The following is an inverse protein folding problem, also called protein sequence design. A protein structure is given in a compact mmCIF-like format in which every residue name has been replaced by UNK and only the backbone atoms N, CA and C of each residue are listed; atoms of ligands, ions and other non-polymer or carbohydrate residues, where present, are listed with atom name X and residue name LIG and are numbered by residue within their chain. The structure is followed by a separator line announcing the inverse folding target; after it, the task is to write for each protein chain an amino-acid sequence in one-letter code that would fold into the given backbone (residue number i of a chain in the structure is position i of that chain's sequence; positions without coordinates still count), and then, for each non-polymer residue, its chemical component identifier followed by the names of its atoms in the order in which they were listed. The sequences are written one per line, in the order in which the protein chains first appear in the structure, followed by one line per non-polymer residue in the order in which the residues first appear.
data_IF_967266987980
#
_entry.id   IF_967266987980
#
_cell.length_a   1.000
_cell.length_b   1.000
_cell.length_c   1.000
_cell.angle_alpha   90.00
_cell.angle_beta   90.00
_cell.angle_gamma   90.00
#
_symmetry.space_group_name_H-M   'P 1'
#
loop_
_entity.id
_entity.type
_entity.pdbx_description
1 polymer ?
#
# COMPACT_ATOMS: atom_id res chain seq x y z
N UNK A 1 -19.95 19.06 26.28
CA UNK A 1 -21.64 18.32 26.41
C UNK A 1 -22.47 18.56 24.95
N UNK A 2 -22.34 19.60 24.40
CA UNK A 2 -22.82 19.98 23.09
C UNK A 2 -22.38 19.48 21.53
N UNK A 3 -21.23 19.16 21.83
CA UNK A 3 -20.75 18.62 20.57
C UNK A 3 -21.17 17.28 20.40
N UNK A 4 -20.88 16.59 21.71
CA UNK A 4 -20.87 15.34 21.52
C UNK A 4 -22.95 14.94 21.22
N UNK A 5 -23.59 15.93 21.11
CA UNK A 5 -24.96 15.66 20.72
C UNK A 5 -25.08 16.11 19.03
N UNK A 6 -24.55 17.26 18.50
CA UNK A 6 -24.36 17.26 17.32
C UNK A 6 -24.25 16.29 16.31
N UNK A 7 -22.65 15.15 16.50
CA UNK A 7 -22.39 14.15 16.22
C UNK A 7 -23.45 12.94 16.12
N UNK A 8 -24.16 13.06 17.28
CA UNK A 8 -24.91 11.89 17.24
C UNK A 8 -25.95 11.99 16.82
N UNK A 9 -26.37 13.51 16.36
CA UNK A 9 -27.53 13.78 14.80
C UNK A 9 -27.30 13.50 13.78
N UNK A 10 -25.75 13.86 13.48
CA UNK A 10 -25.31 13.93 12.17
C UNK A 10 -25.07 12.47 11.61
N UNK A 11 -24.50 11.14 12.86
CA UNK A 11 -24.72 9.99 12.54
C UNK A 11 -25.94 9.74 12.18
N UNK A 12 -27.10 9.64 13.10
CA UNK A 12 -28.37 9.17 12.66
C UNK A 12 -29.26 9.35 11.74
N UNK A 13 -28.86 11.28 11.18
CA UNK A 13 -29.28 11.42 9.80
C UNK A 13 -28.88 10.80 8.75
N UNK A 14 -27.52 10.34 8.39
CA UNK A 14 -26.58 9.52 7.86
C UNK A 14 -27.21 8.44 7.34
N UNK A 15 -27.63 7.50 8.44
CA UNK A 15 -28.35 6.63 8.83
C UNK A 15 -29.21 5.92 7.99
N UNK A 16 -30.07 7.25 8.29
CA UNK A 16 -31.56 7.37 7.43
C UNK A 16 -31.73 7.33 6.03
N UNK A 17 -30.47 7.49 5.54
CA UNK A 17 -30.44 7.77 3.88
C UNK A 17 -29.69 6.74 2.92
N UNK A 18 -29.51 5.48 3.57
CA UNK A 18 -28.48 4.08 2.86
C UNK A 18 -29.40 3.35 3.16
N UNK A 19 -31.05 3.31 2.31
CA UNK A 19 -31.85 2.28 2.61
C UNK A 19 -32.50 2.52 1.03
N UNK A 20 -31.79 2.50 -0.10
CA UNK A 20 -32.48 2.27 -1.34
C UNK A 20 -31.15 1.47 -2.04
N UNK A 21 -31.74 -0.25 -2.47
CA UNK A 21 -30.86 -1.22 -2.09
C UNK A 21 -31.37 -1.19 -3.93
N UNK A 22 -30.87 -0.93 -4.61
CA UNK A 22 -31.05 -2.06 -6.66
C UNK A 22 -30.17 -2.27 -6.49
N UNK A 23 -30.56 -4.14 -6.51
CA UNK A 23 -29.06 -5.00 -6.91
C UNK A 23 -28.58 -4.67 -8.18
N UNK A 24 -27.41 -4.52 -8.14
CA UNK A 24 -26.65 -4.03 -9.44
C UNK A 24 -25.36 -4.80 -9.40
N UNK A 25 -24.85 -5.04 -10.74
CA UNK A 25 -23.40 -6.48 -10.35
C UNK A 25 -22.33 -4.88 -10.08
N UNK A 26 -21.42 -5.59 -8.46
CA UNK A 26 -20.46 -4.59 -8.28
C UNK A 26 -19.67 -4.29 -8.95
N UNK A 27 -19.89 -3.15 -9.43
CA UNK A 27 -18.15 -2.46 -10.60
C UNK A 27 -17.15 -2.62 -9.35
N UNK A 28 -16.22 -2.91 -9.68
CA UNK A 28 -14.59 -3.40 -9.09
C UNK A 28 -14.17 -2.37 -9.45
N UNK A 29 -13.70 -1.25 -8.24
CA UNK A 29 -12.57 0.17 -8.90
C UNK A 29 -11.61 -0.72 -8.79
N UNK A 30 -10.62 -0.29 -9.30
CA UNK A 30 -8.76 -0.48 -9.13
C UNK A 30 -8.32 0.18 -7.96
N UNK A 31 -7.59 -0.70 -7.81
CA UNK A 31 -6.73 0.18 -6.91
C UNK A 31 -5.99 1.67 -7.65
N UNK A 32 -5.49 1.31 -8.90
CA UNK A 32 -4.94 2.70 -9.26
C UNK A 32 -5.61 2.66 -10.68
N UNK A 33 -6.30 3.53 -10.42
CA UNK A 33 -7.52 4.41 -11.05
C UNK A 33 -7.49 4.07 -12.78
N UNK A 34 -6.21 4.67 -12.88
CA UNK A 34 -5.87 4.52 -14.49
C UNK A 34 -5.89 2.84 -15.25
N UNK A 35 -5.73 1.83 -14.06
CA UNK A 35 -5.71 0.52 -14.85
C UNK A 35 -7.51 -0.09 -15.74
N UNK A 36 -8.44 1.27 -14.66
CA UNK A 36 -9.86 0.71 -15.24
C UNK A 36 -10.36 1.13 -17.11
N UNK A 37 -10.94 0.30 -17.51
CA UNK A 37 -11.30 0.24 -18.93
C UNK A 37 -12.93 0.33 -18.52
N UNK A 38 -13.29 1.32 -19.84
CA UNK A 38 -14.37 1.63 -19.94
C UNK A 38 -15.28 1.44 -21.31
N UNK A 39 -14.41 1.15 -22.17
CA UNK A 39 -14.54 0.69 -23.52
C UNK A 39 -16.06 -0.05 -23.80
N UNK A 40 -15.80 -0.84 -23.40
CA UNK A 40 -17.38 -2.02 -22.98
C UNK A 40 -18.85 -1.27 -22.95
N UNK A 41 -18.41 -0.02 -22.27
CA UNK A 41 -19.92 0.92 -22.80
C UNK A 41 -19.96 1.41 -23.80
N UNK A 42 -19.34 1.25 -24.58
CA UNK A 42 -19.47 2.35 -26.17
C UNK A 42 -20.63 1.85 -26.57
N UNK A 43 -21.51 0.59 -26.44
CA UNK A 43 -22.35 0.65 -27.12
C UNK A 43 -23.38 -0.05 -26.00
N UNK A 44 -23.37 -0.04 -24.88
CA UNK A 44 -24.18 -0.47 -23.87
C UNK A 44 -25.40 0.75 -23.18
N UNK A 45 -26.70 0.70 -23.08
CA UNK A 45 -27.19 1.45 -22.39
C UNK A 45 -26.62 2.07 -20.95
N UNK A 46 -27.12 2.77 -20.63
CA UNK A 46 -25.74 3.64 -19.54
C UNK A 46 -26.85 4.45 -18.74
N UNK A 47 -26.72 4.08 -17.02
CA UNK A 47 -26.86 4.41 -15.98
C UNK A 47 -26.31 5.92 -16.44
N UNK A 48 -26.80 6.89 -15.19
CA UNK A 48 -26.10 8.11 -15.02
C UNK A 48 -24.89 7.98 -14.51
N UNK A 49 -24.18 7.47 -13.42
CA UNK A 49 -22.91 7.04 -13.53
C UNK A 49 -21.91 6.49 -14.48
N UNK A 50 -22.56 5.48 -15.30
CA UNK A 50 -22.07 4.52 -16.61
C UNK A 50 -21.68 6.16 -17.64
N UNK A 51 -22.55 7.17 -18.10
CA UNK A 51 -22.40 7.79 -18.85
C UNK A 51 -21.41 8.94 -18.35
N UNK A 52 -21.05 9.13 -17.07
CA UNK A 52 -19.44 9.55 -16.82
C UNK A 52 -18.55 8.67 -17.22
N UNK A 53 -18.57 7.52 -17.26
CA UNK A 53 -17.62 6.59 -17.22
C UNK A 53 -17.02 6.31 -18.81
N UNK A 54 -18.37 6.93 -19.86
CA UNK A 54 -18.23 6.79 -21.17
C UNK A 54 -18.66 7.77 -21.76
N UNK A 55 -17.66 9.21 -21.87
CA UNK A 55 -18.50 10.19 -22.41
C UNK A 55 -17.62 10.23 -23.91
N UNK A 56 -18.78 9.81 -25.04
CA UNK A 56 -18.18 9.97 -26.69
C UNK A 56 -18.14 11.30 -26.70
N UNK A 57 -16.51 11.90 -27.76
CA UNK A 57 -16.53 12.93 -28.11
C UNK A 57 -16.16 13.38 -29.45
N UNK A 58 -16.54 12.14 -30.08
CA UNK A 58 -17.22 12.47 -31.99
C UNK A 58 -18.09 10.84 -32.05
N UNK A 59 -18.46 10.66 -33.13
CA UNK A 59 -19.60 10.08 -33.78
C UNK A 59 -19.17 8.57 -33.66
N UNK A 60 -17.52 8.48 -33.93
CA UNK A 60 -17.56 6.98 -34.41
C UNK A 60 -16.82 6.39 -32.85
N UNK A 61 -17.02 7.30 -31.57
CA UNK A 61 -16.43 7.11 -30.20
C UNK A 61 -15.88 6.25 -29.94
N UNK A 62 -13.87 6.43 -30.86
CA UNK A 62 -13.33 6.01 -30.36
C UNK A 62 -12.48 7.31 -29.74
N UNK A 63 -12.93 8.60 -29.78
CA UNK A 63 -11.84 9.50 -28.87
C UNK A 63 -13.04 9.78 -27.77
N UNK A 64 -13.24 9.24 -26.54
CA UNK A 64 -14.12 9.36 -25.18
C UNK A 64 -13.20 9.98 -23.92
N UNK A 65 -14.05 10.37 -23.04
CA UNK A 65 -13.37 10.79 -21.78
C UNK A 65 -14.03 9.96 -20.71
N UNK A 66 -13.40 9.31 -19.47
CA UNK A 66 -14.12 8.69 -18.75
C UNK A 66 -13.50 10.03 -17.45
N UNK A 67 -14.59 10.15 -16.56
CA UNK A 67 -14.19 10.14 -14.87
C UNK A 67 -14.66 9.84 -14.11
N UNK A 68 -14.08 10.09 -12.57
CA UNK A 68 -13.88 9.09 -11.59
C UNK A 68 -13.35 10.09 -10.50
N UNK A 69 -13.84 9.72 -9.21
CA UNK A 69 -13.45 10.45 -8.22
C UNK A 69 -13.32 8.84 -6.88
N UNK A 70 -12.72 9.88 -5.85
CA UNK A 70 -13.04 8.98 -4.39
C UNK A 70 -12.96 10.44 -3.30
N UNK A 71 -14.14 9.71 -2.06
CA UNK A 71 -13.85 10.28 -1.43
C UNK A 71 -13.82 9.39 -0.11
N UNK A 72 -12.52 9.66 1.20
CA UNK A 72 -12.67 9.02 1.95
C UNK A 72 -12.75 10.28 3.32
N UNK A 73 -13.10 10.00 4.36
CA UNK A 73 -12.86 10.14 5.45
C UNK A 73 -12.86 8.97 6.59
N UNK A 74 -11.77 9.00 7.61
CA UNK A 74 -11.32 7.77 8.05
C UNK A 74 -11.17 8.56 9.52
N UNK A 75 -11.65 8.39 10.67
CA UNK A 75 -11.44 8.73 11.94
C UNK A 75 -10.06 7.57 12.43
N UNK A 76 -9.18 8.26 13.37
CA UNK A 76 -7.82 7.33 13.96
C UNK A 76 -8.46 7.65 15.21
N UNK A 77 -7.79 6.49 16.36
CA UNK A 77 -7.50 6.45 17.88
C UNK A 77 -6.42 5.59 17.92
N UNK A 78 -5.31 6.16 18.39
CA UNK A 78 -4.11 5.49 19.05
C UNK A 78 -3.86 6.21 20.34
N UNK A 79 -3.71 4.78 20.98
CA UNK A 79 -3.40 5.07 22.67
C UNK A 79 -2.15 4.63 22.47
N UNK A 80 -1.31 5.14 23.45
CA UNK A 80 0.17 5.09 23.76
C UNK A 80 0.78 4.63 22.04
N UNK A 81 0.62 5.72 21.16
CA UNK A 81 1.31 5.69 19.76
C UNK A 81 3.44 5.69 20.60
N UNK A 82 4.02 4.72 19.45
CA UNK A 82 5.26 4.41 19.94
C UNK A 82 5.77 3.57 21.33
N UNK A 83 4.62 3.26 21.58
CA UNK A 83 4.71 2.48 23.15
C UNK A 83 4.72 3.31 23.93
N UNK A 84 4.19 4.55 24.32
CA UNK A 84 3.99 5.46 25.06
C UNK A 84 5.22 6.22 25.20
N UNK A 85 6.20 5.80 24.49
CA UNK A 85 7.56 7.09 24.03
C UNK A 85 7.39 8.15 24.16
N UNK A 86 6.70 8.89 23.87
CA UNK A 86 6.12 10.02 23.69
C UNK A 86 5.35 11.09 24.26
N UNK A 87 5.08 9.80 25.82
CA UNK A 87 3.69 10.07 26.71
C UNK A 87 3.08 10.80 26.32
N UNK A 88 2.11 10.62 24.97
CA UNK A 88 0.75 10.74 24.28
C UNK A 88 -0.04 9.64 25.22
N UNK A 89 -0.90 10.24 25.50
CA UNK A 89 -2.01 8.81 25.80
C UNK A 89 -3.22 8.74 24.85
N UNK A 90 -3.95 9.22 25.02
CA UNK A 90 -4.83 9.31 23.53
C UNK A 90 -4.38 9.97 22.69
N UNK A 91 -4.55 9.65 21.28
CA UNK A 91 -3.93 10.69 19.77
C UNK A 91 -5.18 10.33 19.11
N UNK A 92 -6.04 11.13 18.62
CA UNK A 92 -7.35 10.93 18.05
C UNK A 92 -7.43 11.96 16.60
N UNK A 93 -7.77 11.76 15.77
CA UNK A 93 -7.34 12.54 14.74
C UNK A 93 -8.39 11.88 13.51
N UNK A 94 -9.14 12.82 12.18
CA UNK A 94 -9.78 12.80 11.06
C UNK A 94 -9.10 13.09 10.03
N UNK A 95 -8.84 11.93 9.40
CA UNK A 95 -8.33 12.13 7.92
C UNK A 95 -9.42 12.45 6.57
N UNK A 96 -9.28 12.74 5.46
CA UNK A 96 -9.95 13.13 4.68
C UNK A 96 -8.87 13.20 3.25
N UNK A 97 -10.12 12.25 2.49
CA UNK A 97 -8.77 12.18 1.12
C UNK A 97 -9.84 12.32 -0.13
N UNK A 98 -9.83 13.39 -0.87
CA UNK A 98 -10.52 13.77 -2.17
C UNK A 98 -9.62 13.19 -3.35
N UNK A 99 -9.95 12.55 -4.08
CA UNK A 99 -9.57 12.09 -5.69
C UNK A 99 -10.20 12.57 -6.74
N UNK A 100 -10.21 13.01 -7.78
CA UNK A 100 -10.82 13.41 -9.42
C UNK A 100 -9.66 13.15 -10.05
N UNK A 101 -10.68 12.62 -11.09
CA UNK A 101 -9.72 11.87 -12.21
C UNK A 101 -10.66 11.65 -13.70
N UNK A 102 -10.03 12.36 -14.52
CA UNK A 102 -10.23 12.13 -15.91
C UNK A 102 -9.42 11.43 -16.87
N UNK A 103 -9.56 10.61 -17.70
CA UNK A 103 -9.00 9.69 -18.44
C UNK A 103 -9.43 9.69 -20.02
N UNK A 104 -8.87 10.61 -20.75
CA UNK A 104 -8.97 10.77 -22.17
C UNK A 104 -8.47 10.05 -22.81
N UNK A 105 -9.04 9.30 -23.84
CA UNK A 105 -8.34 8.12 -25.09
C UNK A 105 -9.17 8.71 -26.51
N UNK A 106 -7.75 8.86 -26.88
CA UNK A 106 -7.75 9.75 -28.64
C UNK A 106 -7.30 8.77 -29.57
N UNK A 107 -8.64 8.00 -29.97
CA UNK A 107 -8.13 6.73 -30.53
C UNK A 107 -7.60 5.66 -29.83
N UNK A 108 -6.87 4.68 -30.63
CA UNK A 108 -6.47 3.54 -30.55
C UNK A 108 -5.04 4.01 -29.52
N UNK A 109 -4.06 5.05 -30.03
CA UNK A 109 -2.69 4.90 -30.03
C UNK A 109 -2.49 5.72 -28.35
N UNK A 110 -3.21 6.59 -28.35
CA UNK A 110 -3.20 8.14 -27.10
C UNK A 110 -3.77 8.27 -26.10
N UNK A 111 -3.66 8.27 -25.14
CA UNK A 111 -4.31 8.35 -23.75
C UNK A 111 -3.74 9.27 -23.17
N UNK A 112 -4.54 10.38 -21.96
CA UNK A 112 -4.05 11.03 -21.43
C UNK A 112 -4.70 11.12 -20.01
N UNK A 113 -4.29 10.55 -18.89
CA UNK A 113 -4.65 10.66 -17.23
C UNK A 113 -4.17 11.79 -16.84
N UNK A 114 -5.30 12.45 -15.67
CA UNK A 114 -4.90 13.19 -14.95
C UNK A 114 -5.81 13.33 -13.26
N UNK A 115 -4.84 13.06 -12.55
CA UNK A 115 -5.85 12.99 -11.63
C UNK A 115 -5.24 13.69 -10.17
N UNK A 116 -6.64 14.72 -9.63
CA UNK A 116 -6.01 15.59 -8.42
C UNK A 116 -6.06 14.64 -7.49
N UNK A 117 -5.85 15.07 -6.16
CA UNK A 117 -5.90 14.65 -4.92
C UNK A 117 -5.70 15.70 -3.95
N UNK A 118 -6.55 15.80 -2.77
CA UNK A 118 -6.60 16.62 -1.41
C UNK A 118 -6.54 15.27 -0.62
N UNK A 119 -5.54 15.72 0.38
CA UNK A 119 -5.41 15.06 1.38
C UNK A 119 -5.32 16.14 3.12
N UNK A 120 -5.58 15.42 3.65
CA UNK A 120 -6.44 16.71 4.87
C UNK A 120 -6.56 15.90 5.82
N UNK A 121 -5.32 16.45 7.16
CA UNK A 121 -5.74 15.98 9.01
C UNK A 121 -6.12 16.82 9.67
N UNK A 122 -7.05 16.73 10.53
CA UNK A 122 -7.13 17.58 11.25
C UNK A 122 -7.69 16.60 13.16
N UNK A 123 -6.92 17.61 14.10
CA UNK A 123 -7.21 17.02 15.31
C UNK A 123 -5.88 16.44 16.38
N UNK A 124 -4.97 15.69 15.22
CA UNK A 124 -3.70 14.71 15.42
C UNK A 124 -3.12 16.32 16.49
N UNK A 125 -2.39 15.15 17.69
CA UNK A 125 -1.43 15.80 18.61
C UNK A 125 -0.42 16.19 17.80
N UNK A 126 0.50 17.38 18.06
CA UNK A 126 1.90 17.83 17.56
C UNK A 126 1.32 18.07 16.09
N UNK A 127 0.37 17.81 14.93
CA UNK A 127 0.27 18.38 14.20
C UNK A 127 0.60 17.11 13.02
N UNK A 128 0.06 17.33 11.57
CA UNK A 128 0.09 16.10 10.82
C UNK A 128 1.63 15.68 10.32
N UNK A 129 1.64 14.49 9.97
CA UNK A 129 2.87 13.65 9.64
C UNK A 129 3.13 14.23 8.05
N UNK A 130 3.79 13.67 7.60
CA UNK A 130 4.37 14.34 6.24
C UNK A 130 3.58 13.28 5.29
N UNK A 131 2.81 12.21 5.40
CA UNK A 131 2.29 11.08 4.79
C UNK A 131 0.73 11.64 4.97
N UNK A 132 0.07 12.68 5.96
CA UNK A 132 -0.83 12.81 6.26
C UNK A 132 -1.59 13.81 5.45
N UNK A 133 -0.89 15.08 4.98
CA UNK A 133 -1.37 16.06 4.76
C UNK A 133 -0.83 16.36 3.41
N UNK A 134 -1.16 16.69 2.13
CA UNK A 134 -0.77 17.56 1.04
C UNK A 134 -2.35 18.32 0.80
N UNK A 135 -2.37 19.66 0.84
CA UNK A 135 -3.79 20.43 0.63
C UNK A 135 -4.60 19.92 -0.76
N UNK A 136 -3.81 19.71 -1.95
CA UNK A 136 -4.16 19.74 -3.20
C UNK A 136 -2.63 19.54 -3.83
N UNK A 137 -2.82 18.27 -4.73
CA UNK A 137 -2.22 18.13 -6.05
C UNK A 137 -2.04 17.31 -6.84
N UNK A 138 -1.34 17.20 -8.14
CA UNK A 138 -1.17 16.42 -9.03
C UNK A 138 -0.92 14.96 -8.65
N UNK A 139 -1.76 14.13 -8.50
CA UNK A 139 -1.26 12.68 -8.13
C UNK A 139 -0.85 11.62 -8.80
N UNK A 140 -1.63 12.23 -10.33
CA UNK A 140 -1.17 11.39 -11.61
C UNK A 140 -1.84 12.37 -12.72
N UNK A 141 -0.52 12.58 -13.63
CA UNK A 141 -0.55 13.29 -14.87
C UNK A 141 0.63 12.42 -15.82
N UNK A 142 -0.06 11.58 -17.34
CA UNK A 142 0.41 11.10 -17.77
C UNK A 142 0.24 10.82 -19.09
N UNK A 143 1.09 11.00 -20.16
CA UNK A 143 0.78 10.11 -21.51
C UNK A 143 1.00 8.75 -21.74
N UNK A 144 0.57 8.38 -22.12
CA UNK A 144 0.62 6.55 -22.62
C UNK A 144 0.32 7.10 -24.29
N UNK A 145 1.40 6.33 -24.86
CA UNK A 145 1.60 6.24 -26.46
C UNK A 145 1.52 4.65 -26.80
N UNK A 146 0.47 3.94 -27.04
CA UNK A 146 0.58 2.89 -28.02
C UNK A 146 1.33 2.68 -28.91
N UNK A 147 2.62 1.93 -28.95
CA UNK A 147 3.70 1.92 -29.81
C UNK A 147 3.36 0.55 -30.99
N UNK A 148 2.86 -0.43 -30.29
CA UNK A 148 2.55 -1.56 -30.82
C UNK A 148 0.96 -1.95 -30.71
N UNK A 149 0.40 -3.05 -31.19
CA UNK A 149 -0.83 -3.81 -30.68
C UNK A 149 -1.09 -4.70 -31.65
N UNK A 150 -1.27 -6.01 -31.57
CA UNK A 150 -1.69 -7.40 -32.47
C UNK A 150 -2.19 -8.13 -31.45
N UNK A 151 -3.10 -8.20 -31.80
CA UNK A 151 -4.17 -9.36 -31.58
C UNK A 151 -4.69 -9.10 -29.78
N UNK A 152 -4.01 -9.96 -28.32
CA UNK A 152 -4.14 -9.99 -27.27
C UNK A 152 -2.25 -9.40 -26.49
N UNK A 153 -1.73 -8.92 -27.73
CA UNK A 153 -0.18 -8.17 -27.58
C UNK A 153 -0.03 -6.85 -27.77
N UNK A 154 0.15 -6.16 -26.69
CA UNK A 154 0.28 -4.96 -26.63
C UNK A 154 1.54 -3.71 -25.80
N UNK A 155 1.86 -3.12 -26.28
CA UNK A 155 3.43 -2.25 -26.18
C UNK A 155 3.22 -0.75 -26.39
N UNK A 156 3.07 -0.13 -24.94
CA UNK A 156 2.63 0.78 -24.50
C UNK A 156 3.82 1.60 -23.95
N UNK A 157 4.43 2.79 -24.18
CA UNK A 157 5.24 3.85 -23.56
C UNK A 157 4.25 5.19 -23.24
N UNK A 158 4.09 5.02 -21.24
CA UNK A 158 4.11 5.83 -20.47
C UNK A 158 4.62 6.77 -20.18
N UNK A 159 4.80 8.19 -19.98
CA UNK A 159 5.76 8.94 -19.74
C UNK A 159 5.07 10.32 -18.62
N UNK A 160 5.12 10.72 -17.80
CA UNK A 160 4.98 11.65 -16.63
C UNK A 160 4.62 11.34 -15.12
N UNK A 161 3.67 11.37 -14.57
CA UNK A 161 3.76 11.44 -13.05
C UNK A 161 2.52 10.11 -12.88
N UNK A 162 2.93 9.13 -12.40
CA UNK A 162 2.32 8.20 -12.27
C UNK A 162 2.34 7.28 -10.37
N UNK A 163 1.27 6.42 -10.45
CA UNK A 163 1.52 5.75 -9.06
C UNK A 163 2.00 4.42 -9.85
N UNK A 164 2.80 3.61 -8.73
CA UNK A 164 3.57 2.33 -9.15
C UNK A 164 3.00 1.58 -7.89
N UNK A 165 2.42 0.42 -8.14
CA UNK A 165 1.94 -1.07 -7.42
C UNK A 165 2.56 -2.22 -8.13
N UNK A 166 3.59 -3.08 -7.19
CA UNK A 166 3.99 -4.28 -7.98
C UNK A 166 4.00 -5.43 -7.20
N UNK A 167 3.34 -6.46 -7.67
CA UNK A 167 3.64 -8.29 -6.64
C UNK A 167 2.48 -7.77 -5.43
N UNK A 168 2.84 -7.73 -4.15
CA UNK A 168 2.43 -8.25 -3.26
C UNK A 168 2.20 -6.85 -2.64
N UNK A 169 2.91 -6.19 -2.86
CA UNK A 169 3.24 -4.47 -2.66
C UNK A 169 4.28 -4.32 -1.52
N UNK A 170 5.17 -5.47 -1.36
CA UNK A 170 6.05 -5.84 0.01
C UNK A 170 6.99 -4.92 -0.18
N UNK A 171 7.59 -4.57 -1.56
CA UNK A 171 8.89 -3.53 -2.58
C UNK A 171 8.34 -1.90 -2.94
N UNK A 172 7.13 -2.13 -3.54
CA UNK A 172 6.62 -1.15 -4.50
C UNK A 172 5.50 -0.92 -4.35
N UNK A 173 5.05 0.34 -3.51
CA UNK A 173 3.13 -0.01 -3.53
C UNK A 173 2.83 1.31 -3.38
N UNK A 174 1.94 1.74 -3.71
CA UNK A 174 1.04 3.04 -3.50
C UNK A 174 1.24 3.16 -2.52
N UNK A 175 1.15 2.95 -1.22
CA UNK A 175 0.91 3.19 0.09
C UNK A 175 -0.38 3.59 0.63
N UNK A 176 -1.47 2.95 0.17
CA UNK A 176 -3.10 3.17 0.23
C UNK A 176 -3.63 3.65 1.54
N UNK A 177 -2.66 2.59 2.96
CA UNK A 177 -2.81 3.50 4.06
C UNK A 177 -2.76 4.48 4.68
N UNK A 178 -1.62 5.68 4.35
CA UNK A 178 -1.56 7.07 4.42
C UNK A 178 -2.02 7.58 3.69
N UNK A 179 -2.88 9.07 4.32
CA UNK A 179 -3.73 9.63 3.53
C UNK A 179 -2.83 10.48 2.04
N UNK A 180 -1.53 10.55 2.43
CA UNK A 180 -0.96 10.81 0.60
C UNK A 180 -0.06 9.73 0.03
N UNK A 181 -0.90 9.29 -0.88
CA UNK A 181 -0.27 8.19 -1.33
C UNK A 181 1.25 8.62 -2.17
N UNK A 182 2.34 7.30 -2.69
CA UNK A 182 3.23 7.41 -3.04
C UNK A 182 2.75 7.73 -4.52
N UNK A 183 3.60 8.48 -5.29
CA UNK A 183 4.07 8.88 -6.86
C UNK A 183 5.14 8.73 -7.20
N UNK A 184 5.67 8.42 -8.39
CA UNK A 184 7.02 8.99 -9.09
C UNK A 184 6.71 9.67 -10.53
N UNK A 185 7.90 10.84 -11.10
CA UNK A 185 7.74 11.32 -12.26
C UNK A 185 9.04 10.65 -12.67
N UNK A 186 8.65 10.13 -14.20
CA UNK A 186 9.52 9.74 -14.91
C UNK A 186 8.62 8.48 -16.11
N UNK A 187 9.46 7.81 -16.92
CA UNK A 187 8.79 6.95 -18.27
C UNK A 187 8.92 5.60 -17.84
N UNK A 188 8.45 4.97 -18.25
CA UNK A 188 7.31 3.25 -18.38
C UNK A 188 7.40 2.86 -19.36
N UNK A 189 8.04 1.58 -19.74
CA UNK A 189 7.84 0.79 -21.27
C UNK A 189 7.10 -0.57 -20.74
N UNK A 190 5.95 -0.83 -21.29
CA UNK A 190 5.25 -2.10 -20.67
C UNK A 190 3.97 -2.77 -21.94
N UNK A 191 4.97 -3.87 -21.62
CA UNK A 191 4.37 -4.92 -23.07
C UNK A 191 3.76 -6.36 -21.92
N UNK A 192 2.33 -6.38 -22.46
CA UNK A 192 1.62 -7.42 -22.38
C UNK A 192 1.09 -8.26 -23.30
N UNK A 193 0.68 -9.42 -22.87
CA UNK A 193 0.02 -10.48 -23.66
C UNK A 193 -0.57 -11.41 -22.76
N UNK A 194 -1.54 -12.14 -23.45
CA UNK A 194 -2.63 -13.25 -22.49
C UNK A 194 -1.66 -13.43 -21.41
N UNK A 195 -0.89 -14.47 -21.55
CA UNK A 195 0.21 -15.28 -20.45
C UNK A 195 1.58 -14.26 -19.95
N UNK A 196 1.91 -13.45 -20.27
CA UNK A 196 3.17 -12.79 -19.83
C UNK A 196 2.73 -10.81 -20.41
N UNK A 197 3.29 -10.22 -19.07
CA UNK A 197 3.84 -9.06 -19.24
C UNK A 197 5.31 -8.91 -18.83
N UNK A 198 5.47 -7.79 -18.67
CA UNK A 198 6.63 -6.82 -18.40
C UNK A 198 6.61 -5.49 -18.56
N UNK A 199 7.10 -4.38 -17.27
CA UNK A 199 7.34 -3.16 -17.18
C UNK A 199 8.78 -2.88 -17.00
N UNK A 200 9.35 -2.00 -17.57
CA UNK A 200 10.52 -1.66 -17.32
C UNK A 200 10.27 0.02 -17.04
N UNK A 201 10.93 0.06 -16.23
CA UNK A 201 10.68 1.77 -15.70
C UNK A 201 11.84 2.49 -15.34
N UNK A 202 12.31 3.85 -15.71
CA UNK A 202 13.10 4.96 -14.65
C UNK A 202 12.27 6.17 -14.12
N UNK A 203 12.58 6.22 -12.62
CA UNK A 203 11.75 6.97 -12.02
C UNK A 203 12.53 7.73 -11.20
N UNK A 204 11.97 9.50 -10.72
CA UNK A 204 12.53 10.00 -9.68
C UNK A 204 11.41 10.18 -8.56
N UNK A 205 11.83 9.89 -7.37
CA UNK A 205 10.72 10.13 -6.34
C UNK A 205 10.49 11.59 -6.05
N UNK A 206 9.11 12.01 -5.94
CA UNK A 206 8.93 13.07 -5.61
C UNK A 206 8.95 13.33 -4.03
N UNK A 207 9.26 14.54 -3.82
CA UNK A 207 9.47 15.23 -2.35
C UNK A 207 7.99 15.31 -1.73
N UNK A 208 7.21 15.49 -0.92
CA UNK A 208 5.26 15.37 -0.85
C UNK A 208 5.63 16.59 0.31
N UNK A 209 5.03 17.85 0.18
CA UNK A 209 5.19 19.44 1.15
C UNK A 209 3.27 19.14 1.45
N UNK A 210 2.69 19.54 2.26
CA UNK A 210 1.78 19.79 2.90
C UNK A 210 0.94 20.87 2.15
N UNK A 211 1.14 21.89 1.29
CA UNK A 211 0.25 22.85 0.77
C UNK A 211 0.04 22.31 -0.17
N UNK A 212 -0.27 23.61 -1.50
CA UNK A 212 -0.94 23.61 -2.45
C UNK A 212 -0.15 23.67 -3.73
N UNK A 213 0.40 22.91 -4.61
CA UNK A 213 1.20 22.56 -5.90
C UNK A 213 2.33 23.10 -5.70
N UNK A 214 3.11 22.24 -3.87
CA UNK A 214 4.31 22.76 -3.63
C UNK A 214 5.04 21.37 -3.31
N UNK A 215 4.37 20.62 -3.94
CA UNK A 215 5.66 19.25 -3.92
C UNK A 215 6.20 19.53 -5.35
N UNK A 216 8.14 18.41 -4.73
CA UNK A 216 8.90 19.01 -5.54
C UNK A 216 9.71 17.59 -6.06
N UNK A 217 9.59 17.25 -7.57
CA UNK A 217 10.12 16.82 -8.12
C UNK A 217 11.31 16.45 -7.84
N UNK A 218 12.22 15.08 -8.15
CA UNK A 218 13.51 15.08 -7.81
C UNK A 218 14.21 15.08 -9.18
N UNK A 219 14.88 15.61 -8.78
CA UNK A 219 16.22 15.61 -9.95
C UNK A 219 16.97 14.75 -10.24
N UNK A 220 17.27 13.84 -9.39
CA UNK A 220 17.93 12.55 -9.38
C UNK A 220 17.11 11.22 -10.08
N UNK A 221 17.75 10.38 -10.58
CA UNK A 221 16.62 9.05 -10.66
C UNK A 221 17.28 8.00 -9.67
N UNK A 222 15.85 7.92 -8.72
CA UNK A 222 15.95 6.96 -7.75
C UNK A 222 15.11 6.04 -7.54
N UNK A 223 14.76 5.44 -8.36
CA UNK A 223 13.91 4.31 -8.86
C UNK A 223 13.76 3.40 -10.66
N UNK A 224 14.35 3.12 -10.37
CA UNK A 224 14.54 1.71 -11.60
C UNK A 224 14.32 0.39 -11.40
N UNK A 225 14.04 -0.32 -12.67
CA UNK A 225 13.74 -1.67 -12.64
C UNK A 225 13.12 -2.35 -14.26
N UNK A 226 12.70 -3.63 -13.77
CA UNK A 226 11.96 -4.43 -14.64
C UNK A 226 10.76 -5.00 -13.60
N UNK A 227 10.20 -5.37 -13.67
CA UNK A 227 8.68 -6.20 -13.54
C UNK A 227 8.15 -7.36 -14.06
N UNK A 228 8.35 -8.33 -14.21
CA UNK A 228 7.12 -9.45 -15.22
C UNK A 228 6.22 -10.13 -14.29
N UNK A 229 5.81 -10.86 -15.32
CA UNK A 229 4.83 -11.80 -14.75
C UNK A 229 4.17 -12.75 -15.61
N UNK A 230 4.34 -14.07 -15.33
CA UNK A 230 4.50 -14.90 -15.86
C UNK A 230 3.19 -16.39 -15.47
N UNK A 231 2.22 -16.20 -16.08
CA UNK A 231 0.84 -17.04 -15.48
C UNK A 231 0.83 -18.61 -15.93
N UNK A 232 1.00 -19.37 -15.62
CA UNK A 232 0.66 -20.36 -15.43
C UNK A 232 -0.94 -20.79 -15.45
N UNK A 233 -1.23 -21.19 -16.21
CA UNK A 233 -3.31 -21.31 -16.02
C UNK A 233 -3.42 -22.57 -14.90
N UNK A 234 -2.65 -23.33 -14.54
CA UNK A 234 -2.98 -24.50 -13.81
C UNK A 234 -1.88 -24.45 -12.43
N UNK A 235 -1.19 -23.22 -12.29
CA UNK A 235 0.28 -23.93 -11.08
C UNK A 235 0.48 -22.00 -10.05
N UNK A 236 -0.13 -21.31 -11.08
CA UNK A 236 -0.59 -19.83 -10.53
C UNK A 236 0.47 -19.07 -11.00
N UNK A 237 1.33 -18.36 -10.47
CA UNK A 237 2.27 -17.08 -11.22
C UNK A 237 3.41 -16.94 -11.27
N UNK A 238 4.43 -16.37 -12.00
CA UNK A 238 5.62 -16.63 -11.63
C UNK A 238 6.09 -14.78 -11.45
N UNK A 239 6.00 -13.97 -10.53
CA UNK A 239 7.21 -12.76 -11.11
C UNK A 239 8.27 -12.74 -10.69
N UNK A 240 9.09 -12.21 -11.72
CA UNK A 240 10.62 -11.89 -11.85
C UNK A 240 10.70 -10.67 -11.61
N UNK A 241 11.66 -10.04 -10.80
CA UNK A 241 11.84 -8.88 -10.86
C UNK A 241 13.50 -8.37 -10.60
N UNK A 242 13.45 -6.80 -11.23
CA UNK A 242 15.02 -6.04 -10.55
C UNK A 242 14.43 -5.28 -10.41
N UNK A 243 14.90 -4.47 -9.48
CA UNK A 243 14.96 -3.08 -8.78
C UNK A 243 16.11 -2.33 -8.50
N UNK A 244 16.14 -1.18 -8.63
CA UNK A 244 17.28 -0.29 -8.29
C UNK A 244 16.55 1.01 -7.58
N UNK A 245 17.77 1.47 -6.50
CA UNK A 245 17.55 2.60 -5.69
C UNK A 245 18.66 3.80 -5.55
N UNK A 246 18.72 4.45 -5.47
CA UNK A 246 20.18 5.22 -5.33
C UNK A 246 19.14 6.47 -4.49
N UNK A 247 20.33 6.74 -3.17
CA UNK A 247 19.53 7.63 -2.31
C UNK A 247 21.13 8.31 -1.98
N UNK A 248 21.10 9.79 -1.97
CA UNK A 248 22.17 10.55 -1.03
C UNK A 248 22.63 10.18 0.65
N UNK A 249 21.20 10.17 1.25
CA UNK A 249 21.57 9.92 2.59
C UNK A 249 20.24 8.52 2.61
N UNK A 250 20.62 7.32 3.37
CA UNK A 250 19.80 6.40 4.15
C UNK A 250 20.55 5.98 5.66
N UNK A 251 19.78 6.49 6.23
CA UNK A 251 19.32 6.09 7.31
C UNK A 251 19.52 4.51 8.02
N UNK A 252 20.73 3.71 8.65
CA UNK A 252 20.72 2.16 9.33
C UNK A 252 21.05 2.73 10.60
N UNK A 253 21.00 1.37 11.31
CA UNK A 253 21.87 1.13 12.57
C UNK A 253 23.00 1.61 12.48
N UNK A 254 23.75 1.52 11.40
CA UNK A 254 25.35 1.73 11.26
C UNK A 254 25.53 3.36 11.10
N UNK A 255 24.48 4.66 10.93
CA UNK A 255 24.87 5.72 10.63
C UNK A 255 23.90 5.97 9.28
N UNK A 256 24.94 6.97 8.85
CA UNK A 256 24.15 7.98 7.64
C UNK A 256 25.11 7.87 6.64
N UNK A 257 24.64 7.33 5.60
CA UNK A 257 25.71 7.03 3.99
C UNK A 257 24.52 7.19 3.03
N UNK A 258 25.29 7.36 1.89
CA UNK A 258 24.87 7.32 0.21
C UNK A 258 24.67 6.13 -0.01
N UNK A 259 23.60 5.67 -0.59
CA UNK A 259 22.98 4.14 -0.60
C UNK A 259 22.83 4.32 -2.48
N UNK A 260 23.47 2.81 -2.88
CA UNK A 260 23.01 2.44 -3.98
C UNK A 260 22.83 1.32 -4.01
N UNK A 261 21.47 0.45 -3.78
CA UNK A 261 21.16 -0.46 -3.91
C UNK A 261 20.56 -1.22 -5.11
N UNK A 262 20.50 -2.63 -5.47
CA UNK A 262 19.92 -3.43 -6.53
C UNK A 262 19.30 -4.76 -5.63
N UNK A 263 17.91 -4.99 -6.44
CA UNK A 263 17.17 -5.86 -5.56
C UNK A 263 16.83 -6.96 -6.92
N UNK A 264 17.42 -8.08 -6.84
CA UNK A 264 16.84 -9.57 -7.58
C UNK A 264 16.01 -10.05 -6.85
N UNK A 265 14.91 -10.37 -7.76
CA UNK A 265 14.12 -11.36 -6.39
C UNK A 265 13.12 -11.81 -7.55
N UNK A 266 11.83 -12.84 -6.94
CA UNK A 266 11.29 -14.08 -7.49
C UNK A 266 9.70 -13.76 -6.92
N UNK A 267 8.40 -13.92 -6.94
CA UNK A 267 7.48 -14.12 -6.22
C UNK A 267 6.80 -15.58 -7.33
N UNK A 268 6.33 -16.35 -6.40
CA UNK A 268 5.29 -17.61 -7.16
C UNK A 268 3.70 -17.72 -5.69
N UNK A 269 2.80 -17.56 -6.93
CA UNK A 269 1.77 -17.25 -6.13
C UNK A 269 0.55 -17.22 -6.94
N UNK A 270 -0.63 -17.81 -6.19
CA UNK A 270 -2.07 -18.30 -6.59
C UNK A 270 -2.77 -18.24 -5.63
N UNK A 271 -4.22 -17.59 -6.44
CA UNK A 271 -4.97 -17.14 -5.26
C UNK A 271 -6.27 -17.96 -5.97
N UNK A 272 -7.21 -18.50 -4.76
CA UNK A 272 -8.39 -19.14 -5.13
C UNK A 272 -8.48 -20.71 -5.21
N UNK A 273 -9.35 -20.82 -5.53
CA UNK A 273 -9.71 -22.89 -5.96
C UNK A 273 -8.49 -23.36 -4.57
N UNK A 274 -9.02 -22.98 -3.41
CA UNK A 274 -8.93 -24.15 -1.81
C UNK A 274 -7.78 -23.61 -1.84
N UNK A 275 -6.44 -24.32 -2.49
CA UNK A 275 -4.95 -24.03 -1.61
C UNK A 275 -4.29 -23.05 -2.19
N UNK A 276 -3.77 -21.76 -1.41
CA UNK A 276 -3.53 -20.48 -1.62
C UNK A 276 -2.34 -20.50 -1.02
N UNK A 277 -0.88 -19.63 -2.32
CA UNK A 277 0.06 -19.74 -1.36
C UNK A 277 0.80 -18.19 -2.39
N UNK A 278 1.81 -17.51 -1.44
CA UNK A 278 2.97 -16.26 -1.73
C UNK A 278 3.65 -16.76 -1.56
N UNK A 279 4.80 -17.07 -2.05
CA UNK A 279 6.04 -17.21 -1.89
C UNK A 279 6.95 -16.37 -2.78
N UNK A 280 7.54 -15.62 -1.86
CA UNK A 280 8.73 -14.41 -2.57
C UNK A 280 10.02 -14.25 -1.69
N UNK A 281 10.88 -14.43 -2.71
CA UNK A 281 12.09 -13.97 -2.18
C UNK A 281 13.00 -12.98 -2.74
N UNK A 282 13.68 -12.25 -2.35
CA UNK A 282 15.01 -11.33 -3.27
C UNK A 282 16.42 -10.97 -2.34
N UNK A 283 16.80 -10.83 -3.08
CA UNK A 283 18.20 -10.63 -2.71
C UNK A 283 18.72 -9.01 -2.98
N UNK A 284 19.40 -8.69 -2.41
CA UNK A 284 19.71 -7.05 -2.21
C UNK A 284 21.24 -7.06 -2.29
N UNK A 285 22.00 -6.24 -3.20
CA UNK A 285 23.67 -5.56 -3.05
C UNK A 285 24.03 -4.58 -3.26
N UNK A 286 24.81 -4.17 -3.58
CA UNK A 286 25.41 -2.81 -4.08
C UNK A 286 26.36 -1.87 -2.97
N UNK A 287 26.02 -0.76 -2.58
CA UNK A 287 26.90 -0.07 -1.70
C UNK A 287 26.14 0.71 -0.77
N UNK A 288 26.44 0.75 0.57
CA UNK A 288 26.11 1.98 1.38
C UNK A 288 27.55 2.54 1.95
N UNK A 289 27.62 3.81 1.68
CA UNK A 289 28.52 4.51 2.34
C UNK A 289 29.94 3.73 1.36
N UNK A 290 30.95 3.61 2.10
CA UNK A 290 32.37 2.67 1.83
C UNK A 290 31.89 1.46 1.74
N UNK A 291 30.97 0.67 2.11
CA UNK A 291 30.52 -0.50 2.47
C UNK A 291 29.99 -1.40 1.15
N UNK A 292 29.85 -2.42 1.30
CA UNK A 292 29.11 -3.39 0.31
C UNK A 292 27.79 -3.61 1.29
N UNK A 293 26.50 -3.88 0.43
CA UNK A 293 25.28 -3.85 1.06
C UNK A 293 25.38 -5.75 -0.01
N UNK A 294 24.64 -6.80 1.28
CA UNK A 294 24.58 -8.10 0.68
C UNK A 294 23.28 -8.56 2.23
N UNK A 295 22.26 -8.19 1.71
CA UNK A 295 20.65 -8.50 2.48
C UNK A 295 19.70 -9.42 1.64
N UNK A 296 18.92 -9.98 2.23
CA UNK A 296 17.62 -10.91 1.62
C UNK A 296 16.64 -10.98 2.62
N UNK A 297 15.35 -11.11 2.01
CA UNK A 297 14.23 -11.78 2.40
C UNK A 297 13.75 -13.01 2.02
N UNK A 298 13.08 -13.33 2.73
CA UNK A 298 12.15 -14.75 2.15
C UNK A 298 10.63 -14.50 3.10
N UNK A 299 9.89 -14.95 2.26
CA UNK A 299 8.79 -14.66 2.70
C UNK A 299 7.97 -16.12 1.96
N UNK A 300 6.54 -16.24 2.98
CA UNK A 300 5.62 -17.55 2.60
C UNK A 300 4.30 -17.33 3.85
N UNK A 301 3.24 -17.01 2.54
CA UNK A 301 2.04 -16.72 2.87
C UNK A 301 1.35 -18.08 2.47
N UNK A 302 0.78 -19.10 3.43
CA UNK A 302 0.45 -20.52 2.44
C UNK A 302 -1.16 -20.07 3.13
N UNK A 303 -2.06 -20.91 2.78
CA UNK A 303 -3.70 -20.65 3.31
C UNK A 303 -4.60 -22.16 2.80
N UNK A 304 -5.15 -22.58 3.02
CA UNK A 304 -7.04 -23.10 2.28
C UNK A 304 -7.98 -22.32 2.55
N UNK A 305 -8.77 -22.00 1.41
CA UNK A 305 -10.14 -21.70 1.53
C UNK A 305 -11.04 -22.87 1.51
N UNK A 306 -12.16 -22.74 2.51
CA UNK A 306 -12.86 -23.48 2.52
C UNK A 306 -14.42 -23.20 1.59
N UNK A 307 -14.57 -22.90 0.54
CA UNK A 307 -15.31 -22.24 -0.29
C UNK A 307 -16.84 -22.73 0.19
N UNK A 308 -17.53 -24.12 -0.10
CA UNK A 308 -18.01 -24.58 0.33
C UNK A 308 -18.76 -24.53 1.62
N UNK A 309 -18.24 -24.08 3.11
CA UNK A 309 -18.69 -23.99 4.40
C UNK A 309 -19.40 -22.75 4.49
N UNK A 310 -19.68 -22.56 5.13
CA UNK A 310 -20.77 -21.29 6.39
C UNK A 310 -19.78 -20.27 6.43
N UNK A 311 -19.67 -19.03 5.99
CA UNK A 311 -19.00 -18.11 6.46
C UNK A 311 -17.55 -17.92 5.03
N UNK A 312 -17.27 -19.34 4.63
CA UNK A 312 -16.17 -19.11 3.53
C UNK A 312 -14.45 -19.08 4.06
N UNK A 313 -14.50 -19.89 5.39
CA UNK A 313 -13.27 -19.40 5.65
C UNK A 313 -12.05 -19.50 5.25
N UNK A 314 -11.01 -18.95 5.42
CA UNK A 314 -9.83 -18.89 4.34
C UNK A 314 -8.74 -18.80 5.61
N UNK A 315 -7.95 -19.51 6.08
CA UNK A 315 -7.22 -19.82 7.14
C UNK A 315 -5.70 -19.52 6.25
N UNK A 316 -4.74 -18.93 7.00
CA UNK A 316 -3.53 -18.96 6.45
C UNK A 316 -2.33 -18.72 7.31
N UNK A 317 -1.44 -18.74 6.98
CA UNK A 317 0.00 -18.61 8.11
C UNK A 317 0.98 -17.78 6.71
N UNK A 318 1.53 -16.69 7.52
CA UNK A 318 2.57 -15.95 6.92
C UNK A 318 3.58 -16.03 7.82
N UNK A 319 4.88 -16.27 7.21
CA UNK A 319 6.03 -16.28 7.80
C UNK A 319 7.23 -15.41 7.25
N UNK A 320 7.70 -14.53 7.63
CA UNK A 320 8.57 -13.43 6.72
C UNK A 320 10.16 -13.81 7.94
N UNK A 321 11.39 -13.70 7.21
CA UNK A 321 12.71 -13.49 6.98
C UNK A 321 12.95 -12.32 6.39
N UNK A 322 13.17 -11.24 6.98
CA UNK A 322 14.39 -10.59 6.32
C UNK A 322 15.45 -9.99 7.61
N UNK A 323 16.61 -9.96 6.73
CA UNK A 323 17.97 -9.92 6.90
C UNK A 323 18.06 -8.41 7.82
N UNK A 324 18.52 -8.44 8.83
CA UNK A 324 19.47 -7.17 9.54
C UNK A 324 20.54 -7.47 9.70
N UNK A 325 21.67 -6.66 9.66
CA UNK A 325 23.20 -6.66 10.26
C UNK A 325 23.55 -7.43 11.45
N UNK A 326 24.28 -8.19 10.68
CA UNK A 326 25.09 -9.13 11.97
C UNK A 326 26.30 -9.21 12.50
N UNK A 327 26.85 -7.45 12.21
CA UNK A 327 28.18 -6.89 12.55
C UNK A 327 28.22 -5.63 12.15
N UNK A 328 28.06 -4.90 13.40
CA UNK A 328 28.03 -3.97 13.27
C UNK A 328 29.06 -3.01 13.54
N UNK A 329 30.45 -3.82 13.49
CA UNK A 329 31.51 -3.50 13.95
C UNK A 329 32.45 -2.98 11.94
N UNK A 330 31.93 -3.68 11.42
CA UNK A 330 32.39 -3.41 9.88
C UNK A 330 31.60 -2.40 9.25
N UNK A 331 32.03 -2.24 7.76
CA UNK A 331 31.24 -1.14 6.67
C UNK A 331 30.37 -1.92 6.14
N UNK A 332 30.18 -3.06 6.08
CA UNK A 332 29.03 -3.39 5.10
C UNK A 332 27.50 -3.73 5.70
N UNK A 333 26.59 -3.53 4.99
CA UNK A 333 25.30 -3.57 5.30
C UNK A 333 24.63 -4.73 5.01
N UNK A 334 24.06 -5.75 5.90
CA UNK A 334 23.32 -6.49 5.49
C UNK A 334 21.90 -6.54 6.03
N UNK A 335 21.76 -5.33 6.54
CA UNK A 335 19.91 -4.82 6.45
C UNK A 335 19.26 -4.80 5.49
N UNK A 336 18.32 -5.50 5.50
CA UNK A 336 17.29 -5.35 4.00
C UNK A 336 16.74 -4.05 4.29
N UNK A 337 16.47 -3.38 2.98
CA UNK A 337 15.47 -2.30 2.55
C UNK A 337 14.07 -2.55 2.24
N UNK A 338 13.12 -2.24 2.65
CA UNK A 338 12.07 -2.46 2.03
C UNK A 338 11.45 -1.27 0.92
N UNK A 339 12.44 -0.76 0.33
CA UNK A 339 12.12 0.45 -0.94
C UNK A 339 11.23 1.31 -0.31
N UNK A 340 9.68 0.52 -1.23
CA UNK A 340 8.61 1.20 -1.24
C UNK A 340 7.19 0.78 -0.49
N UNK A 341 7.42 0.00 0.62
CA UNK A 341 6.56 -0.85 0.78
C UNK A 341 5.00 -0.74 1.22
N UNK A 342 4.09 -1.09 0.83
CA UNK A 342 2.78 -1.33 2.05
C UNK A 342 3.14 -1.40 3.38
N UNK A 343 2.74 -0.25 4.18
CA UNK A 343 2.53 0.30 5.27
C UNK A 343 1.89 -0.59 6.54
N UNK A 344 0.70 -1.23 5.51
CA UNK A 344 -0.04 -2.38 6.67
C UNK A 344 -0.05 -4.08 6.26
N UNK A 345 1.29 -4.04 5.91
CA UNK A 345 1.57 -5.75 5.83
C UNK A 345 1.89 -6.11 6.99
N UNK A 346 2.47 -5.28 8.28
CA UNK A 346 2.56 -6.21 9.48
C UNK A 346 1.50 -5.90 10.93
N UNK A 347 0.75 -4.87 10.60
CA UNK A 347 -0.16 -4.39 11.17
C UNK A 347 -0.81 -3.08 10.80
N UNK A 348 -1.47 -2.72 11.64
CA UNK A 348 -2.56 -1.17 11.22
C UNK A 348 -1.60 0.07 12.13
N UNK A 349 -0.38 -0.29 12.84
CA UNK A 349 0.22 0.62 13.55
C UNK A 349 1.64 0.85 13.05
N UNK A 350 2.13 1.78 12.23
CA UNK A 350 3.19 2.08 11.50
C UNK A 350 4.55 2.09 12.14
N UNK A 351 4.65 1.20 13.41
CA UNK A 351 5.70 0.75 14.23
C UNK A 351 6.98 0.00 14.08
N UNK A 352 6.40 -1.39 13.47
CA UNK A 352 7.26 -2.08 13.08
C UNK A 352 7.42 -2.35 11.64
N UNK A 353 7.98 -2.48 10.87
CA UNK A 353 8.35 -2.66 9.19
C UNK A 353 9.20 -3.82 9.28
N UNK A 354 8.74 -3.72 7.53
CA UNK A 354 9.79 -5.22 7.23
C UNK A 354 11.31 -5.24 7.06
N UNK A 355 12.06 -4.78 8.06
CA UNK A 355 13.37 -4.83 8.18
C UNK A 355 14.19 -4.84 9.32
N UNK A 356 15.10 -6.26 9.50
CA UNK A 356 15.61 -6.50 10.42
C UNK A 356 14.39 -7.42 11.48
N UNK A 357 13.82 -8.00 10.60
CA UNK A 357 12.48 -9.25 11.19
C UNK A 357 12.29 -10.64 11.06
N UNK A 358 12.13 -10.95 11.98
CA UNK A 358 11.50 -12.27 11.45
C UNK A 358 9.72 -11.99 12.60
N UNK A 359 8.79 -12.56 11.40
CA UNK A 359 7.48 -12.76 12.43
C UNK A 359 6.72 -14.18 11.80
N UNK A 360 5.76 -14.21 12.74
CA UNK A 360 4.99 -15.21 12.57
C UNK A 360 3.39 -14.89 12.47
N UNK A 361 2.85 -14.87 10.98
CA UNK A 361 1.88 -14.48 11.52
C UNK A 361 0.54 -15.63 10.84
N UNK A 362 -0.27 -16.12 11.79
CA UNK A 362 -1.35 -16.77 11.14
C UNK A 362 -2.84 -16.37 11.38
N UNK A 363 -3.57 -15.36 10.48
CA UNK A 363 -4.58 -15.57 10.08
C UNK A 363 -5.79 -15.85 9.53
N UNK A 364 -7.23 -15.50 9.42
CA UNK A 364 -8.65 -15.83 9.26
C UNK A 364 -8.92 -14.68 8.58
N UNK A 365 -9.50 -15.17 7.23
CA UNK A 365 -10.65 -14.00 6.79
C UNK A 365 -12.06 -14.94 6.57
N UNK A 366 -13.39 -14.68 6.98
CA UNK A 366 -14.63 -14.80 7.02
C UNK A 366 -15.75 -13.72 6.37
N UNK A 367 -16.13 -14.42 5.20
CA UNK A 367 -17.25 -13.80 4.78
C UNK A 367 -18.74 -13.69 5.66
N UNK A 368 -18.82 -12.99 7.01
CA UNK A 368 -19.64 -13.26 7.68
C UNK A 368 -21.44 -12.53 7.10
N UNK A 369 -21.53 -12.11 6.17
CA UNK A 369 -22.55 -11.86 5.12
C UNK A 369 -22.08 -11.42 4.02
N UNK A 370 -22.30 -11.61 2.60
CA UNK A 370 -22.31 -11.18 1.69
C UNK A 370 -21.57 -10.10 1.37
N UNK A 371 -21.97 -8.99 2.31
CA UNK A 371 -21.34 -7.54 1.90
C UNK A 371 -20.45 -7.29 3.16
N UNK A 372 -20.14 -7.86 4.52
CA UNK A 372 -19.47 -7.82 5.41
C UNK A 372 -18.60 -9.28 5.57
N UNK A 373 -17.23 -8.35 5.03
CA UNK A 373 -15.94 -9.73 5.50
C UNK A 373 -15.04 -8.75 6.94
N UNK A 374 -14.73 -9.69 7.32
CA UNK A 374 -13.83 -10.00 8.97
C UNK A 374 -12.39 -10.74 8.30
N UNK A 375 -11.30 -10.15 8.97
CA UNK A 375 -10.41 -10.67 9.34
C UNK A 375 -9.81 -10.24 10.48
N UNK A 376 -9.24 -11.68 11.15
CA UNK A 376 -8.29 -11.69 12.08
C UNK A 376 -7.24 -12.06 12.48
N UNK A 377 -5.97 -11.33 12.92
CA UNK A 377 -4.44 -12.06 13.09
C UNK A 377 -4.25 -11.64 14.40
N UNK A 378 -2.85 -12.57 14.66
CA UNK A 378 -2.03 -12.54 15.46
C UNK A 378 -0.73 -12.37 14.75
N UNK A 379 -0.34 -11.12 14.96
CA UNK A 379 1.44 -11.15 14.69
C UNK A 379 2.71 -11.40 15.41
N UNK A 380 3.44 -12.12 15.45
CA UNK A 380 4.46 -12.68 16.98
C UNK A 380 5.79 -11.92 15.58
N UNK A 381 6.32 -10.99 16.38
CA UNK A 381 7.61 -9.97 15.88
C UNK A 381 8.77 -10.18 16.22
N UNK A 382 10.04 -10.81 16.14
CA UNK A 382 11.12 -10.50 16.64
C UNK A 382 12.42 -9.68 15.63
N UNK A 383 13.56 -9.55 16.17
CA UNK A 383 14.78 -9.12 15.60
C UNK A 383 15.13 -10.08 15.05
N UNK A 384 16.00 -10.10 13.74
CA UNK A 384 16.65 -11.09 12.73
C UNK A 384 17.98 -11.15 13.45
N UNK A 385 18.57 -9.72 13.62
CA UNK A 385 19.68 -10.20 14.44
C UNK A 385 19.48 -8.41 15.72
N UNK A 386 20.25 -9.10 16.73
CA UNK A 386 20.54 -8.05 17.92
C UNK A 386 21.31 -6.88 17.62
N UNK A 387 22.52 -6.95 16.60
CA UNK A 387 23.07 -5.94 16.07
C UNK A 387 22.72 -4.63 15.44
N UNK A 388 21.08 -5.28 15.27
CA UNK A 388 20.58 -3.86 14.15
C UNK A 388 19.07 -3.83 14.75
N UNK A 389 18.27 -3.01 14.67
CA UNK A 389 17.55 -1.85 15.52
C UNK A 389 16.08 -2.49 15.17
N UNK A 390 15.03 -2.12 14.99
CA UNK A 390 13.46 -1.94 15.04
C UNK A 390 12.91 -0.53 13.77
N UNK A 391 12.88 -0.81 12.45
CA UNK A 391 12.52 0.11 11.73
C UNK A 391 10.71 0.35 11.27
N UNK A 392 10.31 1.55 11.34
CA UNK A 392 9.20 1.89 10.63
C UNK A 392 9.07 1.11 9.41
N UNK A 393 7.52 0.71 8.69
CA UNK A 393 7.39 0.27 7.16
C UNK A 393 8.04 1.40 6.16
N UNK A 394 8.24 2.69 6.56
CA UNK A 394 9.29 3.27 5.36
C UNK A 394 11.05 2.98 5.45
N UNK A 395 11.46 1.39 6.13
CA UNK A 395 12.36 1.59 6.02
C UNK A 395 13.20 2.30 7.43
N UNK A 396 12.36 3.28 8.10
CA UNK A 396 13.02 4.25 8.47
C UNK A 396 13.74 3.72 9.93
N UNK A 397 14.85 3.93 10.53
CA UNK A 397 15.11 3.74 11.90
C UNK A 397 14.08 3.82 12.86
N UNK A 398 13.64 2.97 13.90
CA UNK A 398 12.07 3.58 14.70
C UNK A 398 12.90 3.71 16.22
N UNK A 399 13.71 2.49 16.58
CA UNK A 399 14.84 2.16 17.98
C UNK A 399 15.95 1.22 17.76
N UNK A 400 16.52 1.82 18.09
CA UNK A 400 18.23 1.89 17.91
C UNK A 400 18.16 0.10 18.84
N UNK A 401 19.47 -0.88 18.11
CA UNK A 401 19.31 -2.12 18.49
C UNK A 401 20.65 -2.33 19.56
N UNK A 402 21.32 -2.03 19.30
CA UNK A 402 22.70 -1.40 20.36
C UNK A 402 22.60 -1.51 21.73
N UNK A 403 21.19 -0.74 22.43
CA UNK A 403 20.67 -0.81 23.77
C UNK A 403 20.20 -2.32 24.36
N UNK A 404 20.02 -3.53 23.19
CA UNK A 404 19.36 -4.32 24.29
C UNK A 404 19.95 -5.55 22.84
N UNK A 405 20.23 -6.90 24.07
CA UNK A 405 20.21 -7.93 23.21
C UNK A 405 19.09 -8.74 22.78
N UNK A 406 18.11 -8.29 23.64
CA UNK A 406 16.67 -9.27 23.39
C UNK A 406 15.55 -8.99 21.98
N UNK A 407 15.42 -10.39 21.74
CA UNK A 407 15.14 -10.35 20.37
C UNK A 407 13.68 -9.79 20.17
N UNK A 408 12.60 -10.40 21.09
CA UNK A 408 11.28 -10.36 20.81
C UNK A 408 10.38 -8.60 20.90
N UNK A 409 9.89 -8.54 19.82
CA UNK A 409 9.36 -7.01 20.07
C UNK A 409 8.20 -7.27 20.41
N UNK A 410 7.28 -7.81 20.45
CA UNK A 410 5.83 -7.87 21.17
C UNK A 410 4.98 -8.77 19.69
N UNK A 411 3.53 -8.84 20.50
CA UNK A 411 2.96 -9.22 19.11
C UNK A 411 1.76 -8.49 19.53
N UNK A 412 1.12 -8.37 18.01
CA UNK A 412 -0.17 -7.63 17.71
C UNK A 412 -0.74 -8.67 17.47
N UNK A 413 -2.46 -8.31 18.30
CA UNK A 413 -4.00 -8.89 17.77
C UNK A 413 -4.63 -7.66 17.04
N UNK A 414 -5.01 -8.09 15.62
CA UNK A 414 -5.93 -7.29 15.31
C UNK A 414 -7.32 -8.11 14.58
N UNK A 415 -8.07 -7.25 14.24
CA UNK A 415 -9.57 -7.39 13.80
C UNK A 415 -9.88 -6.38 12.85
N UNK A 416 -10.25 -6.87 12.18
CA UNK A 416 -10.83 -5.58 10.44
C UNK A 416 -12.13 -6.05 9.86
N UNK A 417 -13.12 -5.52 9.99
CA UNK A 417 -13.96 -5.61 9.02
C UNK A 417 -14.36 -4.48 8.14
N UNK A 418 -14.75 -5.06 6.85
CA UNK A 418 -15.14 -4.50 5.37
C UNK A 418 -16.76 -4.70 5.44
N UNK A 419 -17.10 -3.94 5.29
CA UNK A 419 -18.63 -3.36 4.92
C UNK A 419 -18.91 -2.80 3.41
N UNK A 420 -19.46 -3.40 2.60
CA UNK A 420 -19.50 -3.02 1.11
C UNK A 420 -20.95 -2.66 1.32
N UNK A 421 -21.33 -1.34 1.32
CA UNK A 421 -22.84 -0.97 1.45
C UNK A 421 -23.58 -1.16 -0.07
N UNK A 422 -22.77 -0.35 -1.03
CA UNK A 422 -23.20 -1.00 -2.00
C UNK A 422 -21.54 -0.92 -3.30
N UNK A 423 -21.50 -1.15 -4.45
CA UNK A 423 -20.49 -0.84 -5.12
C UNK A 423 -20.21 0.89 -5.28
N UNK A 424 -20.66 1.58 -4.51
CA UNK A 424 -19.73 3.36 -4.69
C UNK A 424 -19.52 3.39 -3.09
N UNK A 425 -20.35 2.81 -1.99
CA UNK A 425 -19.92 2.86 -0.65
C UNK A 425 -19.65 1.77 0.30
N UNK A 426 -18.19 1.94 0.34
CA UNK A 426 -17.90 0.91 1.82
C UNK A 426 -17.42 1.52 2.74
N UNK A 427 -17.32 0.64 4.18
CA UNK A 427 -17.27 0.95 5.63
C UNK A 427 -16.12 -0.14 5.82
N UNK A 428 -14.83 0.56 6.43
CA UNK A 428 -13.52 -0.57 6.96
C UNK A 428 -13.78 -0.17 8.41
N UNK A 429 -13.60 -0.67 9.15
CA UNK A 429 -12.95 -0.60 10.43
C UNK A 429 -11.60 -1.54 11.35
N UNK A 430 -11.00 -1.05 12.05
CA UNK A 430 -10.24 -1.57 12.40
C UNK A 430 -9.83 -1.77 13.95
N UNK A 431 -8.99 -2.83 14.71
CA UNK A 431 -8.52 -2.59 15.95
C UNK A 431 -7.42 -3.36 15.88
N UNK A 432 -6.10 -2.73 16.48
CA UNK A 432 -5.17 -3.29 17.06
C UNK A 432 -4.46 -3.05 18.26
N UNK A 433 -4.71 -4.28 18.93
CA UNK A 433 -3.63 -4.32 20.49
C UNK A 433 -2.30 -4.57 19.89
N UNK A 434 -1.39 -4.13 20.75
CA UNK A 434 -0.14 -3.79 20.57
C UNK A 434 0.34 -4.62 21.76
N UNK A 435 1.09 -5.35 22.37
CA UNK A 435 1.55 -5.99 23.50
C UNK A 435 3.20 -6.28 23.39
N UNK A 436 3.66 -5.01 24.05
CA UNK A 436 5.30 -5.07 24.21
C UNK A 436 5.93 -6.06 24.38
N UNK A 437 7.08 -6.35 24.17
CA UNK A 437 7.45 -8.05 24.24
C UNK A 437 9.41 -7.07 25.07
N UNK A 438 10.12 -8.54 25.28
CA UNK A 438 11.07 -7.60 25.92
C UNK A 438 11.99 -6.90 25.40
N UNK A 439 12.40 -6.89 24.11
CA UNK A 439 13.14 -5.62 23.32
C UNK A 439 12.47 -4.34 23.77
N UNK A 440 11.42 -4.17 23.72
CA UNK A 440 10.35 -2.28 23.67
C UNK A 440 10.72 -2.42 25.36
N UNK A 441 10.42 -3.31 26.32
CA UNK A 441 10.28 -2.90 27.27
C UNK A 441 11.84 -2.80 28.19
N UNK A 442 12.67 -3.10 27.74
CA UNK A 442 14.38 -3.22 27.52
C UNK A 442 14.55 -1.76 27.35
N UNK A 443 14.50 -1.23 26.38
CA UNK A 443 14.83 -0.12 25.85
C UNK A 443 13.78 1.34 26.08
N UNK A 444 12.75 0.83 25.99
CA UNK A 444 11.74 2.16 26.86
C UNK A 444 11.29 2.10 27.93
N UNK A 445 11.64 3.05 29.42
CA UNK A 445 11.75 3.00 30.22
C UNK A 445 10.25 3.14 30.64
N UNK A 446 9.31 2.35 31.63
CA UNK A 446 7.55 2.17 31.30
C UNK A 446 7.00 2.60 29.87
N UNK A 447 7.69 1.45 28.98
CA UNK A 447 7.04 1.19 28.02
C UNK A 447 5.46 0.30 27.88
N UNK A 448 4.50 1.14 27.52
CA UNK A 448 3.02 0.80 27.44
C UNK A 448 2.41 0.08 26.54
N UNK A 449 1.76 -0.98 26.52
CA UNK A 449 0.57 -1.75 25.65
C UNK A 449 0.08 -0.64 24.85
N UNK A 450 0.41 -0.67 23.25
CA UNK A 450 -0.40 0.02 22.45
C UNK A 450 -1.77 -0.72 21.84
N UNK A 451 -2.80 0.57 21.43
CA UNK A 451 -3.99 0.49 20.83
C UNK A 451 -4.31 0.97 19.92
N UNK A 452 -4.82 0.64 18.44
CA UNK A 452 -4.95 1.57 17.69
C UNK A 452 -6.46 0.97 17.61
N UNK A 453 -6.82 2.32 17.12
CA UNK A 453 -8.41 1.71 15.86
C UNK A 453 -8.52 2.70 14.83
N UNK A 454 -9.00 2.52 13.93
CA UNK A 454 -9.88 3.11 12.90
C UNK A 454 -11.46 2.73 12.27
N UNK A 455 -11.74 3.83 11.69
CA UNK A 455 -13.05 3.77 10.93
C UNK A 455 -13.06 4.35 10.05
N UNK A 456 -13.39 3.93 8.81
CA UNK A 456 -13.21 4.90 7.30
C UNK A 456 -14.16 4.24 6.73
N UNK A 457 -15.01 5.58 6.18
CA UNK A 457 -16.19 5.47 5.38
C UNK A 457 -15.64 6.12 3.98
N UNK A 458 -15.89 5.45 2.71
CA UNK A 458 -15.30 5.46 1.28
C UNK A 458 -16.90 5.62 0.55
N UNK A 459 -16.40 6.24 -0.54
CA UNK A 459 -17.25 6.60 -1.47
C UNK A 459 -16.34 6.78 -2.69
N UNK A 460 -16.59 5.84 -3.84
CA UNK A 460 -15.81 5.83 -5.58
C UNK A 460 -17.11 6.26 -6.28
N UNK A 461 -16.68 6.22 -7.10
CA UNK A 461 -17.60 6.84 -8.81
C UNK A 461 -16.68 7.01 -9.56
#
# INVERSE_FOLDING_TARGET
MESAKSISKIVKSLFLFLFLGTIASAQNFKLLRYDENYESLKDSSRNFYENLKFVPLNQEKDFYLSFGGEARYEYVDFNNEDWGRLNIGHNNFLLQRYDLHADIHLGKNFRVFAQLRSALQDGRINGPRGIDEDQLNIQNLFLDVTLWQQKDKKLILRAGRQELDYGSGRLISVREGPNARLYFTGGKIMYASSRFSIDAFAMMADTIYAGVFDNKMSKQLNLWGAYSKIIFPKAGNLDLYYLGIKRNESLFEQGIAPEKRHTAGTRFWKYGGGFIYNLEAAYQFGSFGSGNINAWTASADIGYSFENTKFKPTINLRNDYISGDLNKNNENLQTFNPLYPKGGYFGFSPQVGPVNLIDIHPYATLDLLPELKMQVDVVFNWRYSTNDGVYRPSGTLNLAGSASDERYIGTAYLANFTYSVNKYISVVSGIQYFKTGAFINDIIPNSKDGVFFNARLGFKF
#
